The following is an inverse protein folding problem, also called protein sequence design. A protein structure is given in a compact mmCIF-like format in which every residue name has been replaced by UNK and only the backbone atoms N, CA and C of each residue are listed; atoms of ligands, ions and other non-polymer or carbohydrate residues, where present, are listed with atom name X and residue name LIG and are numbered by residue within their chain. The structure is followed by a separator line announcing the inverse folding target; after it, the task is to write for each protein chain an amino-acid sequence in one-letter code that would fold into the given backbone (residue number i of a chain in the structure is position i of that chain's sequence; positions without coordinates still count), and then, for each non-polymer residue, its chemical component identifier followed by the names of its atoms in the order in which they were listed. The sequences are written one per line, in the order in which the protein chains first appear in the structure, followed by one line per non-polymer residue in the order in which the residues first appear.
data_IF_996671787649
#
_entry.id   IF_996671787649
#
_cell.length_a   1.000
_cell.length_b   1.000
_cell.length_c   1.000
_cell.angle_alpha   90.00
_cell.angle_beta   90.00
_cell.angle_gamma   90.00
#
_symmetry.space_group_name_H-M   'P 1'
#
loop_
_entity.id
_entity.type
_entity.pdbx_description
1 polymer ?
#
# COMPACT_ATOMS: atom_id res chain seq x y z
N UNK A 1 -17.90 92.80 19.60
CA UNK A 1 -16.81 94.29 20.10
C UNK A 1 -17.11 94.98 19.25
N UNK A 2 -17.04 96.38 20.04
CA UNK A 2 -17.03 97.78 19.55
C UNK A 2 -17.49 98.49 18.37
N UNK A 3 -18.48 99.29 18.16
CA UNK A 3 -18.67 100.50 18.92
C UNK A 3 -19.44 101.55 18.51
N UNK A 4 -19.97 102.43 19.21
CA UNK A 4 -20.77 103.81 19.09
C UNK A 4 -21.81 103.49 17.65
N UNK A 5 -23.09 104.85 17.54
CA UNK A 5 -24.07 105.39 18.43
C UNK A 5 -25.73 105.42 17.82
N UNK A 6 -26.38 104.88 18.51
CA UNK A 6 -27.56 106.10 18.78
C UNK A 6 -27.45 107.56 18.26
N UNK A 7 -28.71 107.87 17.92
CA UNK A 7 -29.97 107.76 18.57
C UNK A 7 -31.16 108.06 17.82
N UNK A 8 -32.42 107.86 18.56
CA UNK A 8 -33.94 107.70 18.17
C UNK A 8 -34.69 108.47 19.42
N UNK A 9 -35.20 109.54 19.32
CA UNK A 9 -37.17 109.41 19.92
C UNK A 9 -37.61 110.76 19.51
N UNK A 10 -38.68 110.88 18.74
CA UNK A 10 -39.82 110.62 19.58
C UNK A 10 -40.39 111.98 20.59
N UNK A 11 -41.73 112.38 20.23
CA UNK A 11 -42.88 112.68 20.86
C UNK A 11 -42.92 114.49 21.36
N UNK A 12 -43.76 115.14 21.48
CA UNK A 12 -44.04 116.63 21.66
C UNK A 12 -44.80 116.37 23.61
N UNK A 13 -45.21 117.63 23.95
CA UNK A 13 -45.75 118.85 23.54
C UNK A 13 -45.90 120.03 24.29
N UNK A 14 -46.79 121.24 23.40
CA UNK A 14 -47.45 122.44 24.07
C UNK A 14 -46.39 123.51 24.55
N UNK A 15 -46.45 124.83 24.83
CA UNK A 15 -48.14 125.81 24.69
C UNK A 15 -47.25 127.03 24.81
N UNK A 16 -47.95 128.39 23.93
CA UNK A 16 -48.52 129.91 24.33
C UNK A 16 -47.08 130.59 24.51
N UNK A 17 -47.08 132.12 23.74
CA UNK A 17 -48.09 132.80 23.73
C UNK A 17 -47.89 134.35 22.55
N UNK A 18 -49.21 134.58 22.00
CA UNK A 18 -48.60 135.97 21.39
C UNK A 18 -47.94 136.68 20.24
N UNK A 19 -49.14 136.87 19.23
CA UNK A 19 -48.58 138.13 18.51
C UNK A 19 -47.57 138.07 17.27
N UNK A 20 -48.21 138.19 15.97
CA UNK A 20 -47.02 139.32 14.83
C UNK A 20 -47.34 138.62 13.19
N UNK A 21 -48.51 139.33 13.24
CA UNK A 21 -49.19 139.31 11.77
C UNK A 21 -48.57 138.52 10.18
N UNK A 22 -49.38 137.65 9.71
CA UNK A 22 -49.74 137.91 8.42
C UNK A 22 -48.23 137.93 7.21
N UNK A 23 -47.67 137.14 7.00
CA UNK A 23 -47.04 136.82 5.54
C UNK A 23 -45.83 135.80 5.55
N UNK A 24 -46.39 134.22 6.11
CA UNK A 24 -44.89 133.44 5.83
C UNK A 24 -45.35 131.76 5.34
N UNK A 25 -46.95 131.92 5.04
CA UNK A 25 -47.32 130.50 5.27
C UNK A 25 -47.08 129.57 3.71
N UNK A 26 -46.41 130.19 2.97
CA UNK A 26 -46.55 130.02 1.70
C UNK A 26 -45.34 128.95 1.11
N UNK A 27 -44.09 129.52 1.76
CA UNK A 27 -42.80 129.44 1.20
C UNK A 27 -41.89 127.90 2.62
N UNK A 28 -42.76 127.21 3.37
CA UNK A 28 -42.59 126.21 4.23
C UNK A 28 -42.84 125.02 3.10
N UNK A 29 -44.21 124.68 2.70
CA UNK A 29 -44.60 123.89 2.67
C UNK A 29 -44.31 122.97 1.29
N UNK A 30 -43.31 124.05 0.28
CA UNK A 30 -42.56 123.39 -0.77
C UNK A 30 -41.38 123.16 -0.35
N UNK A 31 -40.72 123.42 0.56
CA UNK A 31 -39.24 122.60 0.74
C UNK A 31 -39.31 121.18 1.67
N UNK A 32 -40.32 120.95 2.58
CA UNK A 32 -40.81 119.62 2.52
C UNK A 32 -41.00 118.36 1.64
N UNK A 33 -41.42 119.14 0.31
CA UNK A 33 -42.17 118.12 -0.82
C UNK A 33 -40.88 117.76 -1.47
N UNK A 34 -39.89 119.12 -1.54
CA UNK A 34 -38.67 118.47 -2.14
C UNK A 34 -37.66 117.51 -1.55
N UNK A 35 -37.76 117.76 -0.34
CA UNK A 35 -36.56 116.57 0.84
C UNK A 35 -37.18 114.94 0.49
N UNK A 36 -38.17 115.43 0.27
CA UNK A 36 -39.01 113.98 0.29
C UNK A 36 -38.76 113.13 -0.78
N UNK A 37 -38.92 113.81 -1.78
CA UNK A 37 -38.92 113.13 -3.42
C UNK A 37 -37.40 112.59 -3.80
N UNK A 38 -36.30 113.64 -2.96
CA UNK A 38 -34.86 113.16 -3.35
C UNK A 38 -35.25 111.94 -2.05
N UNK A 39 -35.22 111.90 -0.65
CA UNK A 39 -35.16 110.74 -0.77
C UNK A 39 -35.48 109.48 -0.89
N UNK A 40 -37.24 109.58 -1.60
CA UNK A 40 -37.74 108.43 -2.69
C UNK A 40 -36.89 108.09 -3.53
N UNK A 41 -35.99 108.65 -4.02
CA UNK A 41 -35.22 108.65 -5.32
C UNK A 41 -33.70 108.22 -4.80
N UNK A 42 -33.30 108.63 -3.83
CA UNK A 42 -32.20 107.99 -3.11
C UNK A 42 -32.59 106.37 -3.08
N UNK A 43 -33.67 106.24 -2.06
CA UNK A 43 -33.91 104.52 -1.53
C UNK A 43 -34.52 103.86 -2.99
N UNK A 44 -34.73 104.96 -3.86
CA UNK A 44 -34.78 103.82 -5.67
C UNK A 44 -33.83 103.21 -5.99
N UNK A 45 -32.78 104.26 -5.89
CA UNK A 45 -31.51 104.09 -6.76
C UNK A 45 -30.97 102.72 -6.12
N UNK A 46 -30.94 102.90 -4.70
CA UNK A 46 -30.49 102.36 -3.76
C UNK A 46 -30.59 100.48 -4.01
N UNK A 47 -32.21 100.86 -3.47
CA UNK A 47 -33.13 99.17 -3.94
C UNK A 47 -32.81 98.80 -5.30
N UNK A 48 -32.57 99.52 -6.56
CA UNK A 48 -31.82 99.05 -7.72
C UNK A 48 -30.70 98.05 -7.73
N UNK A 49 -29.66 98.84 -7.11
CA UNK A 49 -28.30 98.35 -6.94
C UNK A 49 -28.66 96.96 -6.03
N UNK A 50 -29.44 96.77 -5.15
CA UNK A 50 -29.62 96.15 -4.16
C UNK A 50 -29.97 94.97 -4.63
N UNK A 51 -31.70 95.03 -5.63
CA UNK A 51 -31.95 94.07 -6.37
C UNK A 51 -31.30 93.27 -7.53
N UNK A 52 -30.12 93.97 -7.98
CA UNK A 52 -29.36 93.93 -9.19
C UNK A 52 -28.01 92.64 -8.71
N UNK A 53 -27.36 92.99 -7.50
CA UNK A 53 -26.67 92.12 -6.32
C UNK A 53 -27.85 90.85 -6.10
N UNK A 54 -28.55 90.96 -5.13
CA UNK A 54 -29.75 89.81 -5.34
C UNK A 54 -29.75 88.85 -6.53
N UNK A 55 -29.68 89.42 -7.89
CA UNK A 55 -30.14 88.48 -8.89
C UNK A 55 -28.90 88.26 -9.41
N UNK A 56 -27.86 88.75 -9.65
CA UNK A 56 -26.05 88.02 -9.67
C UNK A 56 -26.19 86.88 -8.46
N UNK A 57 -26.44 87.16 -7.18
CA UNK A 57 -26.31 86.17 -6.09
C UNK A 57 -27.14 84.78 -6.36
N UNK A 58 -28.45 85.03 -7.07
CA UNK A 58 -29.49 84.11 -7.32
C UNK A 58 -28.83 83.21 -8.71
N UNK A 59 -28.32 83.47 -9.48
CA UNK A 59 -27.83 83.55 -10.50
C UNK A 59 -26.45 82.62 -10.24
N UNK A 60 -25.83 82.72 -9.19
CA UNK A 60 -24.45 82.35 -9.06
C UNK A 60 -24.90 80.67 -8.05
N UNK A 61 -26.02 81.18 -7.51
CA UNK A 61 -26.51 79.76 -6.62
C UNK A 61 -27.06 79.32 -7.62
N UNK A 62 -27.55 79.09 -8.37
CA UNK A 62 -28.58 78.57 -9.50
C UNK A 62 -27.22 77.32 -10.13
N UNK A 63 -26.00 78.07 -10.63
CA UNK A 63 -25.09 77.76 -11.59
C UNK A 63 -24.28 76.40 -10.26
N UNK A 64 -24.16 77.02 -9.17
CA UNK A 64 -23.99 76.14 -8.06
C UNK A 64 -24.86 74.48 -8.10
N UNK A 65 -25.63 74.89 -8.13
CA UNK A 65 -26.96 73.85 -8.03
C UNK A 65 -26.76 73.12 -9.11
N UNK A 66 -27.02 73.37 -10.37
CA UNK A 66 -26.62 73.11 -11.17
C UNK A 66 -25.22 71.45 -11.37
N UNK A 67 -24.54 72.21 -11.13
CA UNK A 67 -22.89 71.28 -10.93
C UNK A 67 -22.97 70.38 -10.20
N UNK A 68 -23.95 70.78 -8.86
CA UNK A 68 -24.09 69.73 -7.58
C UNK A 68 -25.19 68.82 -8.50
N UNK A 69 -26.12 69.04 -9.24
CA UNK A 69 -27.02 67.76 -9.64
C UNK A 69 -26.28 67.00 -10.61
N UNK A 70 -25.61 68.05 -11.29
CA UNK A 70 -24.40 66.57 -12.79
C UNK A 70 -23.15 66.14 -11.73
N UNK A 71 -22.39 66.56 -10.83
CA UNK A 71 -22.03 65.77 -9.91
C UNK A 71 -22.89 64.51 -9.20
N UNK A 72 -23.85 64.73 -9.00
CA UNK A 72 -24.69 63.74 -7.79
C UNK A 72 -25.57 62.79 -8.79
N UNK A 73 -25.30 63.13 -10.29
CA UNK A 73 -25.52 61.97 -11.44
C UNK A 73 -24.54 61.50 -12.11
N UNK A 74 -23.35 61.89 -11.99
CA UNK A 74 -22.20 61.37 -12.56
C UNK A 74 -21.54 60.04 -11.13
N UNK A 75 -21.80 60.89 -9.81
CA UNK A 75 -21.69 59.67 -8.47
C UNK A 75 -22.65 58.46 -8.91
N UNK A 76 -23.53 58.15 -8.94
CA UNK A 76 -24.79 57.57 -9.08
C UNK A 76 -24.48 56.56 -10.79
N UNK A 77 -23.74 57.39 -12.04
CA UNK A 77 -24.20 56.24 -12.58
C UNK A 77 -22.45 55.44 -12.19
N UNK A 78 -21.26 55.90 -11.84
CA UNK A 78 -20.06 55.25 -11.02
C UNK A 78 -20.63 54.25 -10.13
N UNK A 79 -21.33 54.42 -9.36
CA UNK A 79 -22.05 53.77 -8.11
C UNK A 79 -22.87 52.46 -8.63
N UNK A 80 -23.78 52.75 -10.01
CA UNK A 80 -24.23 51.80 -11.11
C UNK A 80 -23.17 50.49 -11.47
N UNK A 81 -22.64 51.41 -12.57
CA UNK A 81 -20.99 50.89 -13.13
C UNK A 81 -20.40 49.98 -12.22
N UNK A 82 -19.79 50.29 -10.91
CA UNK A 82 -19.72 49.40 -9.71
C UNK A 82 -20.21 48.19 -9.30
N UNK A 83 -21.61 48.52 -9.53
CA UNK A 83 -22.51 47.66 -9.11
C UNK A 83 -22.72 46.92 -9.73
N UNK A 84 -22.52 46.75 -11.46
CA UNK A 84 -22.88 46.03 -12.62
C UNK A 84 -21.22 45.19 -12.67
N UNK A 85 -20.11 46.05 -12.09
CA UNK A 85 -18.82 45.00 -12.29
C UNK A 85 -18.36 44.31 -11.21
N UNK A 86 -19.53 43.04 -11.08
CA UNK A 86 -19.29 41.87 -10.24
C UNK A 86 -17.91 41.18 -10.88
N UNK A 87 -16.82 41.32 -11.06
CA UNK A 87 -15.65 40.22 -11.16
C UNK A 87 -15.16 39.27 -10.69
N UNK A 88 -15.86 39.01 -9.37
CA UNK A 88 -16.15 38.16 -8.59
C UNK A 88 -17.01 36.93 -9.32
N UNK A 89 -17.81 37.61 -9.53
CA UNK A 89 -19.10 36.25 -10.68
C UNK A 89 -18.75 36.27 -11.92
N UNK A 90 -18.05 36.88 -12.59
CA UNK A 90 -18.09 36.77 -13.88
C UNK A 90 -16.47 36.41 -14.37
N UNK A 91 -15.18 36.54 -13.61
CA UNK A 91 -13.99 36.06 -13.84
C UNK A 91 -13.71 34.63 -12.71
N UNK A 92 -13.82 35.35 -10.88
CA UNK A 92 -13.23 34.34 -10.40
C UNK A 92 -13.95 32.98 -10.32
N UNK A 93 -15.72 33.17 -9.83
CA UNK A 93 -16.63 32.34 -9.90
C UNK A 93 -16.68 31.04 -10.70
N UNK A 94 -16.44 31.75 -12.55
CA UNK A 94 -16.06 30.34 -13.35
C UNK A 94 -14.85 29.74 -13.20
N UNK A 95 -13.86 30.61 -12.88
CA UNK A 95 -12.12 29.89 -12.85
C UNK A 95 -12.77 28.67 -11.83
N UNK A 96 -12.39 29.30 -10.68
CA UNK A 96 -12.77 28.40 -9.42
C UNK A 96 -14.09 27.00 -9.90
N UNK A 97 -14.92 27.34 -10.74
CA UNK A 97 -15.83 26.13 -11.16
C UNK A 97 -14.79 25.53 -12.12
N UNK A 98 -14.24 25.57 -12.81
CA UNK A 98 -13.74 25.04 -13.69
C UNK A 98 -12.05 24.10 -13.51
N UNK A 99 -11.81 24.86 -12.04
CA UNK A 99 -10.76 24.23 -11.26
C UNK A 99 -11.46 22.46 -10.59
N UNK A 100 -13.17 23.38 -9.78
CA UNK A 100 -13.46 21.97 -9.06
C UNK A 100 -14.03 21.05 -10.27
N UNK A 101 -14.49 21.35 -11.60
CA UNK A 101 -14.38 20.44 -12.63
C UNK A 101 -13.46 19.62 -12.91
N UNK A 102 -12.59 20.27 -13.07
CA UNK A 102 -11.31 19.81 -13.45
C UNK A 102 -11.05 18.96 -12.82
N UNK A 103 -10.62 19.25 -11.40
CA UNK A 103 -10.62 18.10 -9.96
C UNK A 103 -11.73 17.07 -10.11
N UNK A 104 -12.62 17.32 -10.14
CA UNK A 104 -13.46 16.19 -10.06
C UNK A 104 -13.80 15.49 -11.56
N UNK A 105 -13.08 15.78 -12.47
CA UNK A 105 -12.98 15.09 -13.88
C UNK A 105 -11.95 14.07 -14.02
N UNK A 106 -10.58 14.89 -13.26
CA UNK A 106 -9.76 13.84 -12.91
C UNK A 106 -9.59 13.31 -12.32
N UNK A 107 -9.97 13.08 -10.99
CA UNK A 107 -10.57 12.41 -10.11
C UNK A 107 -11.00 10.85 -10.70
N UNK A 108 -12.59 10.91 -11.20
CA UNK A 108 -13.44 10.37 -12.07
C UNK A 108 -12.80 9.62 -13.14
N UNK A 109 -12.08 10.21 -13.77
CA UNK A 109 -11.46 9.34 -15.30
C UNK A 109 -10.23 9.32 -15.34
N UNK A 110 -9.04 9.90 -14.44
CA UNK A 110 -8.11 9.75 -14.27
C UNK A 110 -7.69 9.02 -13.46
N UNK A 111 -7.54 9.70 -12.10
CA UNK A 111 -7.25 9.08 -10.64
C UNK A 111 -8.11 7.24 -10.28
N UNK A 112 -9.34 7.37 -10.35
CA UNK A 112 -10.50 6.29 -10.32
C UNK A 112 -9.82 5.05 -11.05
N UNK A 113 -9.88 5.05 -12.27
CA UNK A 113 -9.98 3.77 -13.57
C UNK A 113 -8.36 3.45 -12.89
N UNK A 114 -7.57 4.46 -13.10
CA UNK A 114 -6.11 3.98 -12.98
C UNK A 114 -6.00 3.21 -11.33
N UNK A 115 -6.81 3.65 -10.59
CA UNK A 115 -6.45 2.86 -9.15
C UNK A 115 -7.03 1.68 -9.00
N UNK A 116 -8.30 1.48 -9.94
CA UNK A 116 -9.35 -0.06 -10.09
C UNK A 116 -8.05 -0.27 -11.29
N UNK A 117 -7.22 -0.09 -12.30
CA UNK A 117 -6.32 -0.54 -13.31
C UNK A 117 -4.86 -1.08 -12.53
N UNK A 118 -4.45 -0.47 -11.05
CA UNK A 118 -3.62 -0.61 -10.67
C UNK A 118 -4.05 -2.00 -9.90
N UNK A 119 -4.72 -2.17 -9.09
CA UNK A 119 -5.50 -2.94 -8.16
C UNK A 119 -5.42 -4.81 -9.06
N UNK A 120 -6.16 -4.75 -10.33
CA UNK A 120 -6.59 -5.90 -10.68
C UNK A 120 -4.90 -5.85 -11.93
N UNK A 121 -4.12 -5.22 -11.61
CA UNK A 121 -2.97 -5.94 -12.72
C UNK A 121 -2.07 -5.96 -10.82
N UNK A 122 -2.30 -5.65 -10.36
CA UNK A 122 -1.18 -6.32 -9.20
C UNK A 122 -1.50 -7.32 -8.49
N UNK A 123 -3.05 -7.71 -8.87
CA UNK A 123 -3.24 -9.20 -7.74
C UNK A 123 -2.91 -9.74 -9.17
N UNK A 124 -2.87 -10.06 -10.36
CA UNK A 124 -2.48 -10.56 -11.41
C UNK A 124 -0.40 -11.10 -11.42
N UNK A 125 -0.31 -10.16 -10.76
CA UNK A 125 1.37 -10.09 -10.15
C UNK A 125 1.81 -10.56 -9.24
N UNK A 126 1.19 -10.92 -7.84
CA UNK A 126 1.04 -11.27 -6.71
C UNK A 126 0.74 -13.11 -6.95
N UNK A 127 -0.22 -13.23 -8.17
CA UNK A 127 -0.52 -14.66 -8.03
C UNK A 127 0.90 -15.18 -9.09
N UNK A 128 1.64 -14.37 -10.16
CA UNK A 128 2.65 -15.06 -10.49
C UNK A 128 4.01 -15.20 -9.69
N UNK A 129 4.10 -14.19 -8.88
CA UNK A 129 5.26 -14.82 -7.95
C UNK A 129 4.81 -15.54 -6.71
N UNK A 130 3.54 -15.87 -6.32
CA UNK A 130 3.17 -16.94 -5.78
C UNK A 130 3.36 -18.30 -6.64
N UNK A 131 3.25 -18.38 -7.76
CA UNK A 131 3.61 -19.48 -8.72
C UNK A 131 5.54 -19.15 -8.41
N UNK A 132 5.94 -18.67 -8.91
CA UNK A 132 7.50 -18.29 -8.55
C UNK A 132 8.26 -19.00 -7.36
N UNK A 133 7.22 -18.73 -6.16
CA UNK A 133 7.82 -19.30 -4.83
C UNK A 133 7.16 -20.48 -5.03
N UNK A 134 6.14 -21.23 -5.62
CA UNK A 134 5.85 -22.71 -5.78
C UNK A 134 6.87 -23.43 -6.13
N UNK A 135 7.34 -22.86 -7.41
CA UNK A 135 8.35 -23.76 -8.56
C UNK A 135 10.08 -23.92 -7.35
N UNK A 136 10.32 -22.39 -6.90
CA UNK A 136 11.47 -22.59 -5.92
C UNK A 136 10.91 -23.60 -4.69
N UNK A 137 9.73 -23.39 -4.05
CA UNK A 137 9.20 -24.48 -3.23
C UNK A 137 9.90 -26.14 -3.41
N UNK A 138 9.21 -26.39 -4.74
CA UNK A 138 9.49 -27.46 -5.18
C UNK A 138 10.76 -27.97 -5.82
N UNK A 139 12.04 -27.19 -6.37
CA UNK A 139 13.17 -26.93 -6.52
C UNK A 139 13.66 -27.67 -4.92
N UNK A 140 13.88 -27.20 -3.84
CA UNK A 140 13.95 -27.65 -2.44
C UNK A 140 13.69 -28.93 -2.26
N UNK A 141 12.04 -29.51 -2.13
CA UNK A 141 11.74 -30.37 -2.36
C UNK A 141 12.29 -32.10 -3.28
N UNK A 142 12.65 -31.68 -4.27
CA UNK A 142 13.52 -31.73 -6.01
C UNK A 142 15.06 -32.26 -4.81
N UNK A 143 15.50 -31.05 -4.91
CA UNK A 143 16.81 -31.37 -3.90
C UNK A 143 17.18 -32.12 -2.35
N UNK A 144 16.17 -32.02 -1.96
CA UNK A 144 16.25 -33.24 -0.24
C UNK A 144 14.97 -34.16 -0.75
N UNK A 145 14.35 -35.28 -1.89
CA UNK A 145 13.87 -36.08 -1.78
C UNK A 145 15.27 -37.27 -1.68
N UNK A 146 14.87 -38.35 -1.41
CA UNK A 146 15.45 -39.48 -1.22
C UNK A 146 14.92 -40.52 -2.21
N UNK A 147 13.73 -40.60 -2.95
CA UNK A 147 13.55 -41.38 -4.13
C UNK A 147 12.67 -40.63 -5.11
N UNK A 148 12.38 -41.15 -6.46
CA UNK A 148 11.37 -40.33 -7.55
C UNK A 148 10.40 -39.91 -6.79
N UNK A 149 9.43 -40.69 -6.88
CA UNK A 149 8.25 -40.82 -6.44
C UNK A 149 7.80 -40.60 -5.38
N UNK A 150 8.45 -39.77 -4.18
CA UNK A 150 8.19 -39.58 -2.89
C UNK A 150 8.40 -38.02 -3.00
N UNK A 151 7.62 -37.26 -1.75
CA UNK A 151 8.21 -36.03 -1.19
C UNK A 151 9.12 -36.08 -0.29
N UNK A 152 9.67 -34.96 -0.13
CA UNK A 152 10.84 -34.68 0.91
C UNK A 152 10.26 -35.04 2.22
N UNK A 153 11.21 -35.62 3.31
CA UNK A 153 10.44 -35.58 4.67
C UNK A 153 11.28 -34.02 5.24
N UNK A 154 11.78 -33.32 4.65
CA UNK A 154 12.34 -32.29 4.84
C UNK A 154 11.53 -30.94 4.42
N UNK A 155 10.32 -31.14 3.75
CA UNK A 155 9.22 -30.15 3.60
C UNK A 155 9.00 -29.26 4.91
N UNK A 156 8.86 -29.62 6.03
CA UNK A 156 8.83 -29.07 7.48
C UNK A 156 9.85 -28.36 7.62
N UNK A 157 11.53 -28.35 7.38
CA UNK A 157 12.42 -26.96 7.10
C UNK A 157 12.53 -26.06 5.80
N UNK A 158 11.60 -26.86 4.87
CA UNK A 158 11.24 -26.09 3.89
C UNK A 158 9.94 -24.43 4.20
N UNK A 159 9.51 -25.18 4.40
CA UNK A 159 8.07 -24.25 4.91
C UNK A 159 8.24 -23.22 6.19
N UNK A 160 9.24 -23.70 7.03
CA UNK A 160 9.60 -23.06 8.36
C UNK A 160 10.64 -22.17 7.90
N UNK A 161 11.37 -21.92 6.79
CA UNK A 161 12.78 -21.82 6.53
C UNK A 161 14.05 -21.66 7.29
N UNK A 162 13.89 -23.35 7.89
CA UNK A 162 14.83 -24.04 8.81
C UNK A 162 16.15 -24.91 7.82
N UNK A 163 15.99 -24.75 6.77
CA UNK A 163 17.47 -25.32 5.93
C UNK A 163 18.44 -25.06 6.03
N UNK A 164 19.43 -25.44 6.80
CA UNK A 164 21.00 -24.96 7.02
C UNK A 164 21.48 -25.11 5.27
N UNK A 165 23.07 -25.05 5.60
CA UNK A 165 23.62 -25.40 4.26
C UNK A 165 24.22 -26.35 3.99
N UNK A 166 24.18 -27.26 5.54
CA UNK A 166 24.70 -28.34 5.85
C UNK A 166 23.36 -29.69 5.57
N UNK A 167 22.70 -29.34 5.65
CA UNK A 167 20.87 -29.61 4.80
C UNK A 167 21.06 -29.61 3.40
N UNK A 168 21.47 -28.74 2.91
CA UNK A 168 20.96 -28.59 1.13
C UNK A 168 22.17 -29.61 0.72
N UNK A 169 23.50 -29.02 1.52
CA UNK A 169 24.84 -30.15 0.87
C UNK A 169 24.49 -31.34 0.89
N UNK A 170 23.79 -31.88 1.99
CA UNK A 170 23.63 -33.69 2.29
C UNK A 170 22.46 -34.07 1.59
N UNK A 171 21.16 -32.93 1.10
CA UNK A 171 20.34 -33.35 0.41
C UNK A 171 20.60 -33.58 -0.89
N UNK A 172 22.40 -32.72 -1.58
CA UNK A 172 22.32 -33.11 -3.05
C UNK A 172 23.98 -34.22 -3.08
N UNK A 173 23.65 -34.87 -2.00
CA UNK A 173 24.78 -36.17 -2.07
C UNK A 173 24.66 -37.36 -2.71
N UNK A 174 23.14 -37.13 -3.07
CA UNK A 174 23.14 -38.00 -3.72
C UNK A 174 22.14 -37.45 -5.29
N UNK A 175 22.31 -36.82 -5.78
CA UNK A 175 21.87 -36.08 -6.76
C UNK A 175 22.87 -35.72 -7.72
N UNK A 176 22.77 -36.26 -9.06
CA UNK A 176 23.39 -36.04 -10.47
C UNK A 176 22.60 -35.51 -11.71
N UNK A 177 22.99 -34.89 -12.29
CA UNK A 177 22.19 -34.00 -13.72
C UNK A 177 21.16 -34.98 -14.41
N UNK A 178 21.54 -35.88 -14.75
CA UNK A 178 20.97 -37.22 -15.81
C UNK A 178 21.62 -38.25 -15.48
N UNK A 179 21.33 -39.05 -16.15
CA UNK A 179 21.17 -41.01 -16.16
C UNK A 179 22.59 -41.45 -16.91
N UNK A 180 23.45 -39.94 -17.78
CA UNK A 180 24.79 -40.76 -17.89
C UNK A 180 26.28 -40.45 -17.01
N UNK A 181 25.11 -39.79 -15.87
CA UNK A 181 25.94 -39.99 -14.46
C UNK A 181 26.33 -41.25 -13.88
N UNK A 182 25.46 -42.28 -14.08
CA UNK A 182 24.83 -43.73 -13.60
C UNK A 182 25.96 -44.57 -13.77
N UNK A 183 27.29 -44.27 -14.09
CA UNK A 183 28.75 -45.71 -15.00
C UNK A 183 29.15 -46.42 -13.38
N UNK A 184 29.08 -45.82 -12.38
CA UNK A 184 29.27 -46.90 -11.14
C UNK A 184 28.52 -47.70 -10.88
N UNK A 185 29.00 -48.98 -10.88
CA UNK A 185 27.70 -50.11 -10.78
C UNK A 185 27.46 -50.06 -9.67
N UNK A 186 27.95 -49.93 -8.41
CA UNK A 186 28.12 -49.86 -7.18
C UNK A 186 27.03 -49.24 -6.13
N UNK A 187 27.41 -48.15 -7.02
CA UNK A 187 26.29 -46.59 -6.33
C UNK A 187 25.31 -46.19 -7.33
N UNK A 188 25.28 -46.62 -8.76
CA UNK A 188 24.22 -45.98 -9.16
C UNK A 188 22.86 -46.13 -8.99
N UNK A 189 22.34 -47.46 -8.52
CA UNK A 189 21.13 -47.51 -7.39
C UNK A 189 20.61 -46.00 -6.35
N UNK A 190 21.57 -45.62 -5.67
CA UNK A 190 21.74 -44.38 -4.87
C UNK A 190 21.67 -43.26 -5.35
N UNK A 191 21.58 -42.89 -6.87
CA UNK A 191 21.86 -41.60 -7.46
C UNK A 191 20.57 -41.67 -7.72
N UNK A 192 20.21 -39.85 -7.86
CA UNK A 192 18.83 -39.36 -8.49
C UNK A 192 19.23 -38.80 -9.60
N UNK A 193 19.15 -38.78 -10.93
CA UNK A 193 18.92 -37.65 -11.86
C UNK A 193 18.05 -36.90 -11.55
N UNK A 194 18.38 -35.60 -11.39
CA UNK A 194 17.20 -34.49 -11.35
C UNK A 194 17.44 -33.31 -12.08
N UNK A 195 18.36 -33.28 -13.12
CA UNK A 195 18.51 -31.90 -14.22
C UNK A 195 17.54 -31.54 -15.08
N UNK A 196 16.66 -32.76 -15.47
CA UNK A 196 15.08 -32.12 -16.37
C UNK A 196 14.32 -31.96 -15.33
N UNK A 197 14.44 -32.23 -14.03
CA UNK A 197 13.04 -31.56 -13.37
C UNK A 197 13.79 -30.49 -12.58
N UNK A 198 15.07 -29.97 -12.81
CA UNK A 198 15.33 -28.60 -12.46
C UNK A 198 15.34 -27.40 -13.19
N UNK A 199 15.65 -27.83 -14.41
CA UNK A 199 15.19 -27.11 -16.13
C UNK A 199 14.05 -26.88 -16.20
N UNK A 200 12.84 -27.71 -15.94
CA UNK A 200 11.42 -27.77 -16.38
C UNK A 200 11.26 -26.43 -15.27
N UNK A 201 11.68 -26.32 -13.91
CA UNK A 201 10.73 -25.62 -13.25
C UNK A 201 11.96 -24.27 -13.07
N UNK A 202 12.61 -24.09 -13.61
CA UNK A 202 13.72 -23.10 -14.11
C UNK A 202 12.72 -22.19 -14.98
N UNK A 203 12.47 -22.73 -16.12
CA UNK A 203 11.89 -22.38 -17.66
C UNK A 203 10.87 -22.07 -17.02
N UNK A 204 9.81 -22.39 -15.98
CA UNK A 204 8.41 -21.56 -15.73
C UNK A 204 9.15 -20.32 -14.39
N UNK A 205 9.72 -20.64 -13.97
CA UNK A 205 10.48 -19.60 -12.53
C UNK A 205 10.58 -18.45 -13.81
N UNK A 206 11.34 -18.13 -15.15
CA UNK A 206 12.38 -17.32 -15.84
C UNK A 206 10.68 -17.10 -16.69
N UNK A 207 9.80 -17.37 -17.24
CA UNK A 207 8.27 -17.31 -17.49
C UNK A 207 7.38 -16.51 -16.57
N UNK A 208 7.41 -16.41 -15.34
CA UNK A 208 6.88 -16.04 -14.93
C UNK A 208 7.43 -14.80 -14.17
N UNK A 209 8.77 -14.40 -14.28
CA UNK A 209 9.45 -13.45 -13.78
C UNK A 209 9.18 -12.63 -15.39
N UNK A 210 9.77 -12.77 -16.09
CA UNK A 210 9.54 -11.67 -17.77
C UNK A 210 8.19 -11.15 -18.10
N UNK A 211 7.11 -12.55 -17.27
CA UNK A 211 5.40 -11.84 -17.26
C UNK A 211 4.97 -10.26 -15.99
N UNK A 212 6.02 -11.33 -14.68
CA UNK A 212 5.75 -10.21 -14.18
C UNK A 212 6.96 -8.80 -14.53
N UNK A 213 7.59 -8.10 -15.28
CA UNK A 213 8.59 -7.55 -15.74
C UNK A 213 8.21 -6.86 -16.85
N UNK A 214 7.19 -7.76 -17.57
CA UNK A 214 6.16 -6.57 -18.32
C UNK A 214 5.13 -5.49 -18.13
N UNK A 215 5.28 -5.76 -16.56
CA UNK A 215 4.52 -4.56 -15.89
C UNK A 215 5.00 -4.06 -14.44
N UNK A 216 6.44 -4.01 -14.80
CA UNK A 216 7.38 -3.31 -13.90
C UNK A 216 7.02 -2.16 -12.95
N UNK A 217 6.53 -1.31 -13.78
CA UNK A 217 5.48 0.15 -13.39
C UNK A 217 4.60 -0.33 -11.74
N UNK A 218 4.48 -1.69 -11.73
CA UNK A 218 3.12 -1.72 -10.99
C UNK A 218 3.81 -2.93 -9.61
N UNK A 219 5.47 -2.72 -9.52
CA UNK A 219 6.41 -3.26 -8.36
C UNK A 219 7.52 -2.44 -7.93
N UNK A 220 7.17 -2.87 -6.60
CA UNK A 220 8.99 -1.99 -5.81
C UNK A 220 9.88 -2.27 -6.52
N UNK A 221 11.19 -2.09 -6.18
CA UNK A 221 12.45 -1.74 -6.46
C UNK A 221 12.95 -2.83 -5.86
N UNK A 222 12.24 -3.52 -4.33
CA UNK A 222 12.28 -4.95 -3.66
C UNK A 222 12.28 -5.87 -4.54
N UNK A 223 11.04 -5.51 -5.26
CA UNK A 223 10.20 -7.00 -5.56
C UNK A 223 11.32 -7.05 -7.09
N UNK A 224 11.30 -6.11 -8.03
CA UNK A 224 12.30 -5.64 -9.19
C UNK A 224 14.05 -6.47 -8.61
N UNK A 225 14.64 -6.20 -7.38
CA UNK A 225 15.80 -6.88 -7.34
C UNK A 225 15.73 -8.19 -7.42
N UNK A 226 15.20 -8.81 -5.85
CA UNK A 226 15.48 -10.31 -5.59
C UNK A 226 14.41 -11.01 -6.71
N UNK A 227 13.77 -10.62 -7.79
CA UNK A 227 13.47 -11.33 -9.10
C UNK A 227 14.57 -11.36 -9.74
N UNK A 228 15.46 -10.36 -9.99
CA UNK A 228 16.49 -10.75 -10.81
C UNK A 228 17.53 -11.60 -10.15
N UNK A 229 17.84 -11.14 -8.58
CA UNK A 229 18.80 -11.96 -8.21
C UNK A 229 18.34 -13.17 -8.18
N UNK A 230 17.05 -13.57 -7.85
CA UNK A 230 16.39 -15.21 -8.24
C UNK A 230 17.19 -15.68 -9.54
N UNK A 231 16.73 -14.74 -10.63
CA UNK A 231 16.85 -15.08 -11.75
C UNK A 231 18.58 -16.01 -12.17
N UNK A 232 19.21 -14.97 -11.71
CA UNK A 232 21.01 -14.71 -12.00
C UNK A 232 21.36 -15.97 -11.00
N UNK A 233 20.95 -16.21 -10.08
CA UNK A 233 21.23 -17.21 -8.65
C UNK A 233 20.91 -19.08 -9.45
N UNK A 234 19.62 -18.69 -10.10
CA UNK A 234 19.54 -20.05 -11.03
C UNK A 234 20.20 -20.29 -12.31
N UNK A 235 20.90 -19.59 -12.67
CA UNK A 235 21.39 -19.28 -14.03
C UNK A 235 22.78 -19.46 -14.06
N UNK A 236 23.28 -19.35 -12.34
CA UNK A 236 24.56 -19.30 -12.44
C UNK A 236 25.38 -20.89 -12.45
N UNK A 237 24.40 -21.83 -12.77
CA UNK A 237 25.45 -23.33 -13.37
C UNK A 237 24.47 -23.88 -14.45
N UNK A 238 25.45 -24.16 -15.65
CA UNK A 238 24.67 -24.80 -16.98
C UNK A 238 23.48 -26.29 -16.58
N UNK A 239 22.47 -26.18 -16.61
CA UNK A 239 22.01 -27.50 -16.03
C UNK A 239 21.58 -28.25 -17.38
N UNK A 240 22.71 -28.24 -18.58
CA UNK A 240 22.36 -28.67 -19.75
C UNK A 240 21.92 -30.70 -19.14
N UNK A 241 20.62 -30.59 -19.75
CA UNK A 241 20.46 -32.40 -20.07
C UNK A 241 20.85 -32.82 -21.09
N UNK A 242 21.37 -31.98 -22.34
CA UNK A 242 21.85 -33.05 -23.32
C UNK A 242 23.08 -33.27 -24.66
N UNK A 243 23.92 -32.97 -23.60
CA UNK A 243 25.45 -33.36 -23.53
C UNK A 243 25.37 -34.77 -23.74
N UNK A 244 24.90 -35.45 -24.59
CA UNK A 244 25.40 -36.80 -25.65
C UNK A 244 26.34 -37.11 -25.97
N UNK A 245 27.24 -36.19 -25.08
CA UNK A 245 28.48 -36.26 -25.48
C UNK A 245 29.23 -37.26 -24.14
N UNK A 246 28.83 -38.70 -24.78
CA UNK A 246 29.19 -39.97 -24.61
C UNK A 246 31.08 -38.93 -24.60
N UNK A 247 31.68 -39.42 -23.34
CA UNK A 247 32.60 -39.01 -23.36
C UNK A 247 33.30 -40.19 -24.04
N UNK A 248 34.63 -39.84 -25.25
CA UNK A 248 34.94 -41.10 -25.96
C UNK A 248 35.28 -42.01 -25.46
N UNK A 249 35.78 -43.37 -26.28
CA UNK A 249 35.90 -44.69 -25.70
C UNK A 249 36.99 -44.57 -24.39
N UNK A 250 38.00 -43.97 -24.50
CA UNK A 250 38.38 -43.55 -22.86
C UNK A 250 37.95 -42.75 -22.22
N UNK A 251 36.86 -42.26 -21.91
CA UNK A 251 36.78 -41.16 -21.37
C UNK A 251 36.45 -40.65 -19.70
N UNK A 252 37.01 -39.54 -19.69
CA UNK A 252 37.34 -38.61 -18.11
C UNK A 252 35.49 -38.82 -17.51
N UNK A 253 35.80 -39.33 -16.97
CA UNK A 253 34.36 -39.20 -15.79
C UNK A 253 34.63 -38.41 -14.47
N UNK A 254 33.79 -37.56 -13.94
CA UNK A 254 34.48 -37.00 -12.44
C UNK A 254 33.99 -38.00 -11.36
N UNK A 255 35.19 -37.99 -10.69
CA UNK A 255 35.16 -38.95 -9.44
C UNK A 255 33.67 -39.13 -8.34
N UNK A 256 33.21 -37.80 -8.08
CA UNK A 256 32.22 -37.29 -7.68
C UNK A 256 31.26 -36.92 -8.91
N UNK A 257 30.03 -37.52 -9.13
CA UNK A 257 29.41 -37.36 -10.44
C UNK A 257 27.69 -36.85 -9.64
N UNK A 258 27.94 -36.50 -8.25
CA UNK A 258 26.96 -35.46 -8.23
C UNK A 258 26.80 -33.94 -7.86
N UNK A 259 25.53 -33.16 -8.06
CA UNK A 259 25.36 -31.58 -7.86
C UNK A 259 26.11 -31.59 -6.89
N UNK A 260 26.55 -31.63 -5.90
CA UNK A 260 27.07 -31.28 -3.92
C UNK A 260 27.80 -30.21 -4.62
N UNK A 261 28.70 -29.67 -5.43
CA UNK A 261 29.53 -28.89 -5.47
C UNK A 261 28.57 -27.25 -5.90
N UNK A 262 26.97 -27.58 -5.68
CA UNK A 262 25.90 -26.58 -6.52
C UNK A 262 25.90 -26.05 -5.10
N UNK A 263 25.82 -26.66 -3.73
CA UNK A 263 25.40 -26.11 -2.51
C UNK A 263 25.77 -25.01 -2.17
N UNK A 264 26.45 -23.92 -2.20
CA UNK A 264 27.00 -22.22 -2.00
C UNK A 264 25.49 -22.03 -2.64
N UNK A 265 25.33 -21.78 -4.37
CA UNK A 265 24.80 -21.51 -5.04
C UNK A 265 23.02 -21.91 -4.75
N UNK A 266 22.96 -22.88 -4.09
CA UNK A 266 21.29 -23.63 -3.72
C UNK A 266 20.70 -22.95 -2.28
N UNK A 267 21.84 -23.05 -1.07
CA UNK A 267 21.74 -22.22 0.03
C UNK A 267 21.28 -20.54 -0.20
N UNK A 268 22.30 -20.07 -1.22
CA UNK A 268 22.04 -18.76 -1.84
C UNK A 268 20.68 -18.47 -1.86
N UNK A 269 20.37 -19.25 -3.39
CA UNK A 269 18.89 -19.20 -3.74
C UNK A 269 17.68 -19.86 -2.67
N UNK A 270 18.25 -20.47 -1.54
CA UNK A 270 17.31 -20.61 -0.46
C UNK A 270 17.12 -19.24 0.22
N UNK A 271 18.21 -18.56 0.87
CA UNK A 271 17.98 -17.25 0.96
C UNK A 271 16.93 -16.34 0.20
N UNK A 272 17.17 -16.21 -1.02
CA UNK A 272 15.79 -15.44 -1.66
C UNK A 272 14.80 -16.20 -1.88
N UNK A 273 14.96 -17.86 -1.59
CA UNK A 273 13.55 -17.77 -1.34
C UNK A 273 12.72 -17.51 0.02
N UNK A 274 13.36 -17.62 0.88
CA UNK A 274 12.95 -17.18 2.04
C UNK A 274 12.52 -15.26 2.23
N UNK A 275 13.18 -15.08 1.48
CA UNK A 275 13.02 -13.15 1.29
C UNK A 275 11.62 -13.07 0.36
N UNK A 276 11.18 -14.29 -0.72
CA UNK A 276 10.24 -13.87 -1.11
C UNK A 276 8.49 -14.94 -0.57
N UNK A 277 9.16 -15.63 -0.13
CA UNK A 277 8.15 -16.23 0.73
C UNK A 277 7.41 -15.33 2.10
N UNK A 278 8.56 -14.09 2.16
CA UNK A 278 7.96 -12.91 3.51
C UNK A 278 6.68 -12.19 2.09
N UNK A 279 7.80 -11.54 0.97
CA UNK A 279 6.39 -10.86 0.29
C UNK A 279 5.38 -11.12 -0.10
N UNK A 280 5.34 -12.38 -0.53
CA UNK A 280 4.13 -13.37 -0.98
C UNK A 280 3.16 -13.62 -0.06
N UNK A 281 3.70 -13.83 1.31
CA UNK A 281 2.74 -13.81 2.58
C UNK A 281 2.07 -12.49 3.03
N UNK A 282 3.24 -11.11 2.64
CA UNK A 282 2.59 -10.32 3.08
C UNK A 282 1.48 -9.31 2.34
N UNK A 283 0.96 -10.01 0.73
CA UNK A 283 0.07 -9.32 -0.16
C UNK A 283 -1.36 -9.63 0.49
N UNK A 284 -1.93 -8.78 -1.03
CA UNK A 284 -3.58 -9.05 -0.58
C UNK A 284 -3.79 -9.94 -1.26
N UNK A 285 -3.56 -10.81 -2.31
CA UNK A 285 -3.70 -11.74 -2.91
C UNK A 285 -3.86 -13.12 -1.78
N UNK A 286 -5.00 -14.08 -2.09
CA UNK A 286 -5.05 -14.84 -0.99
C UNK A 286 -5.66 -15.58 -2.12
N UNK A 287 -5.67 -17.01 -2.18
CA UNK A 287 -6.55 -18.17 -2.67
C UNK A 287 -6.14 -19.35 -1.21
N UNK A 288 -6.89 -20.34 -1.91
CA UNK A 288 -6.87 -21.53 -0.39
C UNK A 288 -5.49 -22.02 -0.39
N UNK A 289 -4.47 -22.45 -1.45
CA UNK A 289 -3.04 -23.15 -1.11
C UNK A 289 -2.21 -22.01 -0.33
N UNK A 290 -2.36 -20.81 -0.89
CA UNK A 290 -1.68 -19.58 -0.29
C UNK A 290 -1.72 -19.30 0.99
N UNK A 291 -3.47 -19.70 1.56
CA UNK A 291 -3.56 -19.67 2.68
C UNK A 291 -3.38 -20.94 3.81
N UNK A 292 -3.15 -21.81 3.24
CA UNK A 292 -2.69 -23.40 3.37
C UNK A 292 -1.27 -23.39 4.01
N UNK A 293 -0.09 -22.58 2.49
CA UNK A 293 0.80 -22.67 2.97
C UNK A 293 1.64 -21.08 3.61
N UNK A 294 0.93 -20.46 4.03
CA UNK A 294 1.27 -19.26 5.34
C UNK A 294 0.90 -19.99 6.71
N UNK A 295 -0.07 -20.95 7.25
CA UNK A 295 -0.59 -21.43 8.28
C UNK A 295 0.77 -22.19 8.53
N UNK A 296 1.11 -23.30 7.63
CA UNK A 296 2.25 -24.44 7.98
C UNK A 296 3.68 -23.43 7.82
N UNK A 297 3.96 -22.39 7.42
CA UNK A 297 4.77 -21.89 8.01
C UNK A 297 4.97 -21.41 9.17
N UNK A 298 3.74 -20.48 9.05
CA UNK A 298 4.23 -19.73 11.14
C UNK A 298 4.34 -21.23 11.65
N UNK A 299 3.68 -21.87 11.53
CA UNK A 299 3.47 -23.31 12.55
C UNK A 299 5.05 -23.93 12.77
N UNK A 300 5.00 -24.19 11.30
CA UNK A 300 7.03 -24.83 11.16
C UNK A 300 8.09 -23.80 11.69
N UNK A 301 7.45 -22.24 11.50
CA UNK A 301 8.87 -21.33 12.07
C UNK A 301 8.28 -21.33 13.37
N UNK A 302 7.21 -22.19 14.31
CA UNK A 302 7.57 -21.65 15.80
C UNK A 302 6.84 -20.46 15.98
N UNK A 303 6.12 -19.66 15.02
CA UNK A 303 5.32 -18.71 15.09
C UNK A 303 3.43 -19.78 15.45
N UNK A 304 3.35 -20.06 16.50
CA UNK A 304 2.43 -20.65 16.60
C UNK A 304 0.77 -19.25 16.90
N UNK A 305 1.36 -18.70 17.65
CA UNK A 305 0.27 -17.92 18.39
C UNK A 305 0.19 -16.87 16.79
N UNK A 306 0.41 -16.55 15.95
CA UNK A 306 0.28 -16.48 14.57
C UNK A 306 -0.59 -17.01 13.74
N UNK A 307 -0.01 -18.50 14.02
CA UNK A 307 -0.60 -19.53 13.35
C UNK A 307 -2.36 -19.75 13.66
N UNK A 308 -2.40 -19.77 14.71
CA UNK A 308 -3.59 -20.21 15.78
C UNK A 308 -4.56 -18.42 15.18
N UNK A 309 -3.99 -17.34 15.45
CA UNK A 309 -4.62 -16.03 14.64
C UNK A 309 -5.58 -16.38 13.26
N UNK A 310 -4.01 -16.84 12.53
CA UNK A 310 -4.94 -16.72 11.06
C UNK A 310 -5.91 -17.51 10.92
N UNK A 311 -5.98 -18.98 11.70
CA UNK A 311 -6.66 -19.98 11.24
C UNK A 311 -7.86 -19.73 11.64
N UNK A 312 -7.92 -19.21 12.96
CA UNK A 312 -9.45 -18.34 13.44
C UNK A 312 -9.64 -17.25 12.94
N UNK A 313 -9.34 -16.51 12.18
CA UNK A 313 -9.75 -15.31 11.70
C UNK A 313 -10.33 -16.09 10.01
N UNK A 314 -9.61 -16.96 9.54
CA UNK A 314 -9.88 -17.58 8.21
C UNK A 314 -10.43 -18.72 7.72
N UNK A 315 -10.95 -19.91 8.86
CA UNK A 315 -11.60 -20.66 8.94
C UNK A 315 -12.77 -20.91 8.49
N UNK A 316 -13.56 -19.62 8.11
CA UNK A 316 -14.73 -19.91 7.91
C UNK A 316 -15.04 -19.43 6.16
N UNK A 317 -13.98 -19.54 5.22
CA UNK A 317 -13.62 -19.14 4.75
C UNK A 317 -13.34 -20.40 3.64
N UNK A 318 -12.82 -20.98 4.38
CA UNK A 318 -12.31 -22.90 3.71
C UNK A 318 -12.97 -23.68 4.67
N UNK A 319 -14.40 -23.97 4.46
CA UNK A 319 -14.86 -25.04 5.47
C UNK A 319 -14.49 -26.61 5.11
N UNK A 320 -13.76 -26.84 4.09
CA UNK A 320 -13.49 -28.01 3.31
C UNK A 320 -12.03 -28.71 4.42
N UNK A 321 -11.41 -27.60 4.80
CA UNK A 321 -10.25 -27.73 5.57
C UNK A 321 -10.02 -27.61 7.21
N UNK A 322 -11.20 -27.58 7.52
CA UNK A 322 -11.90 -27.37 8.89
C UNK A 322 -10.64 -28.63 10.09
N UNK A 323 -10.66 -29.76 9.15
CA UNK A 323 -10.20 -30.83 9.98
C UNK A 323 -8.74 -31.07 9.98
N UNK A 324 -8.10 -29.92 8.78
CA UNK A 324 -7.08 -30.14 8.69
C UNK A 324 -6.63 -28.90 9.65
N UNK A 325 -7.12 -27.56 9.94
CA UNK A 325 -6.77 -26.67 10.41
C UNK A 325 -6.63 -26.81 12.08
N UNK A 326 -8.09 -28.16 12.46
CA UNK A 326 -7.83 -28.34 13.73
C UNK A 326 -6.64 -29.12 14.37
N UNK A 327 -6.15 -29.58 13.52
CA UNK A 327 -4.94 -30.24 13.74
C UNK A 327 -3.67 -29.27 13.79
N UNK A 328 -3.67 -28.25 13.00
CA UNK A 328 -2.56 -26.94 13.52
C UNK A 328 -3.32 -25.85 14.60
N UNK A 329 -4.29 -25.54 15.17
CA UNK A 329 -4.77 -25.37 16.40
C UNK A 329 -4.16 -26.31 16.91
N UNK A 330 -4.42 -27.62 17.08
CA UNK A 330 -4.28 -28.88 18.38
C UNK A 330 -2.17 -28.38 19.05
N UNK A 331 -1.72 -28.86 17.47
CA UNK A 331 -0.07 -28.56 17.61
C UNK A 331 0.15 -27.58 18.23
N UNK A 332 -0.61 -26.10 17.79
CA UNK A 332 -0.08 -24.79 18.00
C UNK A 332 -0.07 -24.81 19.76
N UNK A 333 -1.42 -25.57 20.20
CA UNK A 333 -1.22 -24.53 21.59
C UNK A 333 -0.69 -26.11 22.17
N UNK A 334 -0.29 -27.36 21.81
CA UNK A 334 0.74 -28.10 22.40
C UNK A 334 2.17 -27.63 22.36
N UNK A 335 2.68 -26.81 21.65
CA UNK A 335 4.36 -26.69 21.67
C UNK A 335 3.77 -25.13 22.32
N UNK A 336 3.14 -24.48 22.71
CA UNK A 336 3.07 -23.94 23.20
C UNK A 336 3.15 -23.66 24.98
N UNK A 337 2.86 -25.27 25.50
CA UNK A 337 2.74 -25.59 26.29
C UNK A 337 1.67 -25.75 27.21
N UNK A 338 0.26 -24.91 26.34
CA UNK A 338 -1.04 -25.06 26.64
C UNK A 338 -1.80 -26.28 26.38
N UNK A 339 -1.67 -27.29 27.34
CA UNK A 339 -1.74 -29.04 27.15
C UNK A 339 -3.31 -29.29 27.30
N UNK A 340 -3.50 -28.51 28.29
CA UNK A 340 -5.39 -28.74 28.95
C UNK A 340 -5.79 -28.26 27.60
N UNK A 341 -5.56 -27.07 27.05
CA UNK A 341 -6.02 -26.95 25.83
C UNK A 341 -6.29 -27.56 24.28
N UNK A 342 -4.50 -27.87 24.21
CA UNK A 342 -4.23 -29.05 23.34
C UNK A 342 -5.26 -30.51 23.69
N UNK A 343 -5.37 -30.67 24.78
CA UNK A 343 -6.10 -32.18 24.84
C UNK A 343 -7.51 -32.05 24.40
N UNK A 344 -7.97 -31.07 24.65
CA UNK A 344 -9.66 -30.60 24.83
C UNK A 344 -9.74 -30.54 22.89
N UNK A 345 -9.01 -29.68 22.40
CA UNK A 345 -9.18 -29.81 21.14
C UNK A 345 -8.80 -31.21 19.97
N UNK A 346 -7.78 -32.05 19.99
CA UNK A 346 -7.39 -33.41 20.30
C UNK A 346 -8.80 -34.32 20.16
N UNK A 347 -9.05 -33.97 21.55
CA UNK A 347 -10.47 -34.99 21.77
C UNK A 347 -11.78 -34.74 20.68
N UNK A 348 -11.57 -33.42 20.70
CA UNK A 348 -13.13 -32.47 19.65
C UNK A 348 -12.64 -33.20 18.04
N UNK A 349 -11.47 -33.09 18.12
CA UNK A 349 -10.85 -33.60 16.55
C UNK A 349 -11.09 -35.20 16.39
N UNK A 350 -10.97 -35.50 17.44
CA UNK A 350 -10.91 -37.27 17.27
C UNK A 350 -12.77 -37.90 17.86
N UNK A 351 -13.59 -36.98 17.80
CA UNK A 351 -14.89 -37.16 18.16
C UNK A 351 -15.42 -38.08 16.37
N UNK A 352 -14.83 -37.27 15.50
CA UNK A 352 -14.87 -37.16 13.84
C UNK A 352 -14.49 -38.85 13.37
N UNK A 353 -13.65 -39.40 14.24
CA UNK A 353 -12.94 -40.70 13.85
C UNK A 353 -12.17 -40.40 12.66
N UNK A 354 -11.59 -39.58 12.40
CA UNK A 354 -10.51 -39.50 11.42
C UNK A 354 -9.49 -40.39 11.15
N UNK A 355 -9.12 -40.69 9.86
CA UNK A 355 -8.02 -41.78 9.61
C UNK A 355 -6.53 -41.44 10.27
N UNK A 356 -6.41 -42.01 10.87
CA UNK A 356 -4.76 -41.78 11.75
C UNK A 356 -3.37 -41.85 10.83
N UNK A 357 -3.44 -42.63 9.47
CA UNK A 357 -2.56 -42.67 9.07
C UNK A 357 -2.95 -41.72 8.22
N UNK A 358 -3.98 -40.85 7.83
CA UNK A 358 -3.55 -40.15 6.90
C UNK A 358 -3.47 -38.71 8.09
N UNK A 359 -3.44 -38.69 9.08
CA UNK A 359 -2.69 -37.45 9.90
C UNK A 359 -1.72 -37.84 10.76
N UNK A 360 -0.50 -38.99 10.27
CA UNK A 360 0.43 -39.16 11.15
C UNK A 360 1.10 -37.98 11.30
N UNK A 361 1.41 -37.51 10.40
CA UNK A 361 2.53 -36.37 10.28
C UNK A 361 2.35 -35.39 11.49
N UNK A 362 1.18 -35.01 12.16
CA UNK A 362 0.88 -34.41 12.97
C UNK A 362 0.59 -34.88 14.41
N UNK A 363 0.68 -36.30 14.40
CA UNK A 363 1.04 -36.99 15.58
C UNK A 363 2.22 -37.49 15.89
N UNK A 364 3.06 -38.07 15.02
CA UNK A 364 4.54 -38.25 15.45
C UNK A 364 5.33 -38.01 16.27
N UNK A 365 5.45 -36.51 16.41
CA UNK A 365 6.46 -35.85 17.34
C UNK A 365 5.65 -36.09 18.57
N UNK A 366 4.30 -35.85 18.82
CA UNK A 366 3.62 -35.74 20.17
C UNK A 366 3.39 -37.16 21.09
N UNK A 367 3.55 -38.47 20.11
CA UNK A 367 3.38 -39.65 20.80
C UNK A 367 4.30 -40.14 21.92
N UNK A 368 4.80 -39.51 21.99
CA UNK A 368 5.92 -39.89 23.46
C UNK A 368 5.06 -39.35 24.44
N UNK A 369 3.81 -38.20 24.55
CA UNK A 369 3.11 -38.22 25.64
C UNK A 369 1.90 -39.09 25.91
N UNK A 370 2.27 -39.83 27.22
CA UNK A 370 1.39 -41.04 27.74
C UNK A 370 -0.06 -40.37 28.06
N UNK A 371 -0.34 -39.16 27.88
CA UNK A 371 -1.65 -38.61 27.70
C UNK A 371 -2.51 -38.59 26.69
N UNK A 372 -1.58 -38.44 25.71
CA UNK A 372 -2.11 -38.34 24.00
C UNK A 372 -2.08 -39.82 23.92
N UNK A 373 -1.55 -41.05 24.19
CA UNK A 373 -1.88 -42.29 24.17
C UNK A 373 -3.15 -42.63 24.63
N UNK A 374 -3.16 -42.65 26.12
CA UNK A 374 -4.79 -42.71 26.43
C UNK A 374 -5.55 -42.20 26.01
N UNK A 375 -5.82 -40.89 24.97
CA UNK A 375 -6.83 -40.18 24.13
C UNK A 375 -7.30 -40.90 23.09
N UNK A 376 -5.60 -41.45 22.44
CA UNK A 376 -6.04 -42.28 21.05
C UNK A 376 -6.60 -44.35 21.95
N UNK A 377 -5.98 -44.30 22.48
CA UNK A 377 -6.36 -45.80 23.34
C UNK A 377 -8.17 -46.01 23.51
N UNK A 378 -8.69 -44.84 23.73
CA UNK A 378 -10.40 -44.22 23.99
C UNK A 378 -11.12 -44.30 22.67
N UNK A 379 -10.18 -43.64 21.68
CA UNK A 379 -10.79 -43.33 20.47
C UNK A 379 -11.15 -44.50 19.01
N UNK A 380 -9.99 -45.28 19.38
CA UNK A 380 -9.26 -46.81 18.14
C UNK A 380 -9.16 -47.49 18.86
N UNK A 381 -9.68 -48.93 18.11
CA UNK A 381 -9.09 -50.41 17.88
C UNK A 381 -7.43 -50.53 18.52
N UNK A 382 -6.71 -51.67 19.19
CA UNK A 382 -5.61 -51.35 18.88
C UNK A 382 -4.67 -52.27 17.54
N UNK A 383 -6.00 -52.52 16.59
CA UNK A 383 -5.49 -52.86 15.45
C UNK A 383 -5.11 -51.62 14.38
N UNK A 384 -6.05 -50.33 14.42
CA UNK A 384 -5.99 -49.28 14.01
C UNK A 384 -4.71 -48.61 14.94
N UNK A 385 -4.33 -48.61 15.64
CA UNK A 385 -3.25 -48.46 16.28
C UNK A 385 -1.91 -48.77 16.38
N UNK A 386 -1.88 -50.28 15.74
CA UNK A 386 -1.04 -51.30 15.66
C UNK A 386 -0.60 -50.63 14.16
N UNK A 387 -1.55 -50.60 12.90
CA UNK A 387 -1.26 -50.01 11.50
C UNK A 387 -0.90 -48.91 11.61
N UNK A 388 -1.06 -48.11 12.62
CA UNK A 388 -0.81 -46.85 12.72
C UNK A 388 0.43 -46.45 13.26
N UNK A 389 1.45 -46.97 13.94
CA UNK A 389 1.79 -47.31 14.75
C UNK A 389 3.32 -48.06 14.09
N UNK A 390 2.59 -48.93 12.53
CA UNK A 390 4.03 -49.55 11.73
C UNK A 390 4.35 -48.75 10.73
N UNK A 391 3.43 -47.95 10.61
CA UNK A 391 3.58 -47.15 9.39
C UNK A 391 4.86 -45.84 10.21
N UNK A 392 4.22 -45.64 11.00
CA UNK A 392 5.48 -44.36 11.82
C UNK A 392 6.67 -45.42 11.80
N UNK A 393 6.97 -45.95 12.18
CA UNK A 393 8.33 -46.84 12.50
C UNK A 393 8.61 -47.37 10.91
N UNK A 394 7.94 -47.74 10.10
CA UNK A 394 8.44 -47.62 8.30
C UNK A 394 8.72 -46.47 7.93
N UNK A 395 8.59 -45.18 8.44
CA UNK A 395 9.09 -44.04 7.78
C UNK A 395 10.14 -43.63 8.52
N UNK A 396 10.07 -43.81 9.77
CA UNK A 396 11.97 -43.27 10.75
C UNK A 396 12.81 -44.18 9.71
N UNK A 397 12.66 -45.93 9.49
CA UNK A 397 13.62 -46.73 8.98
C UNK A 397 13.41 -45.97 7.68
N UNK A 398 12.78 -45.62 6.99
CA UNK A 398 13.68 -44.90 6.06
C UNK A 398 13.85 -43.80 5.97
N UNK A 399 14.00 -42.90 7.10
CA UNK A 399 14.82 -42.20 7.23
C UNK A 399 15.93 -42.05 7.28
N UNK A 400 15.83 -43.40 8.23
CA UNK A 400 17.57 -43.73 8.34
C UNK A 400 18.39 -44.04 7.72
N UNK A 401 17.50 -44.80 7.17
CA UNK A 401 18.36 -45.41 5.82
C UNK A 401 18.77 -44.42 4.56
N UNK A 402 18.05 -43.46 4.55
CA UNK A 402 18.18 -42.53 3.70
C UNK A 402 19.75 -41.80 4.10
N UNK A 403 19.89 -41.73 5.32
CA UNK A 403 21.15 -41.05 6.18
C UNK A 403 22.18 -41.97 5.77
N UNK A 404 22.09 -43.17 6.12
CA UNK A 404 23.03 -44.13 6.10
C UNK A 404 24.05 -43.94 4.58
N UNK A 405 22.82 -44.11 3.29
CA UNK A 405 22.98 -44.31 1.82
C UNK A 405 23.76 -42.93 1.51
N UNK A 406 23.64 -42.00 1.79
CA UNK A 406 24.34 -40.44 2.36
C UNK A 406 25.94 -40.65 2.21
N UNK A 407 26.10 -41.34 3.51
CA UNK A 407 27.42 -41.41 4.16
C UNK A 407 28.12 -42.58 3.62
N UNK A 408 27.72 -43.39 2.92
CA UNK A 408 27.95 -44.28 2.07
C UNK A 408 28.58 -44.49 0.89
N UNK A 409 27.82 -43.15 0.09
CA UNK A 409 28.16 -42.38 -1.30
C UNK A 409 29.55 -41.55 -0.72
N UNK A 410 29.45 -40.98 0.52
CA UNK A 410 30.75 -39.50 0.65
C UNK A 410 31.82 -40.65 1.14
N UNK A 411 31.76 -41.73 1.91
CA UNK A 411 33.14 -42.59 1.86
C UNK A 411 33.14 -43.11 0.26
N UNK A 412 32.61 -44.01 -0.23
CA UNK A 412 32.88 -44.24 -1.84
C UNK A 412 33.59 -43.17 -2.06
N UNK A 413 33.42 -42.06 -2.75
CA UNK A 413 33.92 -41.10 -3.05
C UNK A 413 35.02 -40.49 -2.79
N UNK A 414 35.50 -40.35 -1.05
CA UNK A 414 36.38 -40.49 -0.90
C UNK A 414 37.63 -41.20 -0.86
N UNK A 415 37.21 -42.49 -0.68
CA UNK A 415 38.15 -44.03 -1.29
C UNK A 415 38.34 -43.88 -2.81
N UNK A 416 37.65 -43.43 -3.49
CA UNK A 416 37.75 -43.59 -4.88
C UNK A 416 39.07 -42.11 -5.13
N UNK A 417 38.97 -40.94 -4.48
CA UNK A 417 39.47 -39.84 -4.62
C UNK A 417 41.33 -40.49 -4.30
N UNK A 418 41.31 -40.84 -2.61
CA UNK A 418 42.41 -41.06 -2.15
C UNK A 418 43.20 -42.29 -3.10
N UNK A 419 42.25 -43.15 -3.60
CA UNK A 419 42.87 -44.26 -4.61
C UNK A 419 43.60 -43.95 -5.78
N UNK A 420 42.95 -42.68 -6.63
CA UNK A 420 43.26 -41.77 -8.12
C UNK A 420 44.18 -40.65 -7.71
N UNK A 421 44.90 -40.08 -6.30
CA UNK A 421 45.40 -38.93 -5.92
C UNK A 421 46.70 -40.03 -5.60
N UNK A 422 46.94 -41.20 -5.15
CA UNK A 422 48.03 -41.69 -4.29
C UNK A 422 48.70 -41.16 -3.11
N UNK A 423 49.60 -41.86 -2.25
CA UNK A 423 49.99 -41.82 -1.08
C UNK A 423 50.42 -39.94 -1.30
N UNK A 424 50.57 -39.14 -0.65
CA UNK A 424 50.64 -38.05 -0.41
C UNK A 424 51.70 -37.99 0.79
#
# INVERSE_FOLDING_TARGET
MNKFFLILFLLAPLTLFASGKANQEETEKNLSTIEIQLLIDEIRESNKGLMQLLKEEISLQNEVISKLDEQAIEIKNLKKKIKENNYITEFIYPIFLSIIAACVFWFFFSFLPEKIRKNKVREKLDLNEYQIYLELFHIFDLLMRHRKNSPSSYQYKILGNKLGKDDIRFGLQNKCLNEHYLYYKDIKNLLLPVGKSLTERIIKIDKNIDRIFNFSFYLSTEEILLLEEIKITLHTYEIETQHKRIPSTDGYYPINPTISYMSGNFYELFALFTKLQHIVFSKKFENRNLFLHKIQHYFYSDNYDNCIKEIRKRMIKYPKEIGFLQWYIFLSEYYRGKYSSAYLQLIQILVSKPNLVGYRTHLKDVLSDTKIQKILNKHYSDDELKVFFSVIESEKIQEENFREQVKNLLDYYKKAHDAYSGPT
#
